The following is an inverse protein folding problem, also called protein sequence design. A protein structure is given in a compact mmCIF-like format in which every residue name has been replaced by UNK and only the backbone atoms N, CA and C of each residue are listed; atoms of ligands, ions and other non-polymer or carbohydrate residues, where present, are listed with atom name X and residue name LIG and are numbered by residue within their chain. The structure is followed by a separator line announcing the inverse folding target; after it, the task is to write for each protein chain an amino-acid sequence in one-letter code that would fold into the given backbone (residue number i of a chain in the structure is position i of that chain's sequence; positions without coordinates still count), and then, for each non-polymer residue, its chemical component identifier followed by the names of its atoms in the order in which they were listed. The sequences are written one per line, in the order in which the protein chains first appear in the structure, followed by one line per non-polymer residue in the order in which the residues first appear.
data_IF_040224635817
#
_entry.id   IF_040224635817
#
_cell.length_a   1.000
_cell.length_b   1.000
_cell.length_c   1.000
_cell.angle_alpha   90.00
_cell.angle_beta   90.00
_cell.angle_gamma   90.00
#
_symmetry.space_group_name_H-M   'P 1'
#
loop_
_entity.id
_entity.type
_entity.pdbx_description
1 polymer ?
#
# COMPACT_ATOMS: atom_id res chain seq x y z
N UNK A 1 -1.84 14.99 -3.06
CA UNK A 1 -1.70 13.25 -3.26
C UNK A 1 -0.34 12.99 -4.17
N UNK A 2 0.77 12.60 -3.36
CA UNK A 2 1.75 12.62 -4.25
C UNK A 2 1.77 11.33 -4.96
N UNK A 3 2.80 11.18 -6.07
CA UNK A 3 2.53 9.96 -7.15
C UNK A 3 4.11 9.71 -6.84
N UNK A 4 4.37 8.21 -6.38
CA UNK A 4 5.93 7.66 -5.65
C UNK A 4 5.73 6.36 -6.75
N UNK A 5 6.69 6.27 -7.94
CA UNK A 5 7.08 4.94 -8.83
C UNK A 5 8.14 4.03 -8.07
N UNK A 6 7.99 2.58 -8.19
CA UNK A 6 9.05 1.91 -7.30
C UNK A 6 8.56 0.74 -7.76
N UNK A 7 9.86 -0.61 -7.60
CA UNK A 7 9.65 -1.68 -8.27
C UNK A 7 8.49 -2.79 -7.26
N UNK A 8 8.30 -3.83 -7.66
CA UNK A 8 7.97 -4.91 -6.76
C UNK A 8 8.73 -4.65 -5.05
N UNK A 9 9.62 -5.30 -5.35
CA UNK A 9 9.86 -5.03 -4.05
C UNK A 9 9.94 -3.65 -2.81
N UNK A 10 10.45 -2.62 -3.35
CA UNK A 10 10.20 -1.58 -2.81
C UNK A 10 8.62 -1.20 -2.50
N UNK A 11 7.86 -1.41 -3.44
CA UNK A 11 6.45 -1.60 -2.52
C UNK A 11 5.95 -2.32 -1.37
N UNK A 12 6.48 -3.66 -1.77
CA UNK A 12 6.46 -4.78 0.06
C UNK A 12 7.44 -4.08 1.10
N UNK A 13 8.50 -3.32 0.49
CA UNK A 13 9.28 -3.03 1.78
C UNK A 13 8.36 -2.02 2.54
N UNK A 14 8.10 -0.83 1.84
CA UNK A 14 6.62 0.43 2.20
C UNK A 14 5.85 -0.23 2.42
N UNK A 15 4.92 -1.43 2.24
CA UNK A 15 3.94 -1.75 3.44
C UNK A 15 4.46 -2.29 4.02
N UNK A 16 5.67 -3.09 4.35
CA UNK A 16 5.68 -3.42 5.74
C UNK A 16 6.00 -2.49 6.82
N UNK A 17 6.75 -0.87 6.00
CA UNK A 17 6.95 -0.05 7.28
C UNK A 17 5.51 0.29 7.79
N UNK A 18 4.11 0.45 6.83
CA UNK A 18 3.32 0.85 6.99
C UNK A 18 2.49 0.15 8.04
N UNK A 19 2.85 -1.08 8.25
CA UNK A 19 2.38 -2.53 8.84
C UNK A 19 2.77 -2.14 10.02
N UNK A 20 4.50 -1.74 9.99
CA UNK A 20 5.08 -1.33 11.80
C UNK A 20 4.29 -0.12 12.30
N UNK A 21 4.39 0.44 11.32
CA UNK A 21 3.85 2.20 11.95
C UNK A 21 2.07 1.89 12.41
N UNK A 22 1.38 1.22 11.86
CA UNK A 22 0.32 1.24 12.16
C UNK A 22 0.05 -0.15 13.27
N UNK A 23 1.25 -0.91 13.61
CA UNK A 23 1.24 -1.82 14.81
C UNK A 23 1.96 -0.99 16.25
N UNK A 24 2.74 -0.07 16.03
CA UNK A 24 3.21 1.07 17.15
C UNK A 24 2.11 2.08 17.47
N UNK A 25 1.51 2.63 16.91
CA UNK A 25 0.34 3.24 16.81
C UNK A 25 -0.55 2.77 17.81
N UNK A 26 -1.24 3.09 18.88
CA UNK A 26 -2.08 2.14 19.67
C UNK A 26 -3.87 2.74 18.70
N UNK A 27 -3.69 3.13 17.47
CA UNK A 27 -4.93 3.57 16.68
C UNK A 27 -4.83 3.11 15.29
N UNK A 28 -5.21 2.46 14.24
CA UNK A 28 -4.97 3.21 13.24
C UNK A 28 -5.32 4.28 12.32
N UNK A 29 -3.88 4.63 12.29
CA UNK A 29 -4.22 6.38 11.62
C UNK A 29 -3.98 6.05 10.23
N UNK A 30 -3.82 5.17 9.81
CA UNK A 30 -3.38 4.86 7.82
C UNK A 30 -4.39 3.85 7.17
N UNK A 31 -4.58 4.28 6.11
CA UNK A 31 -5.25 3.10 5.27
C UNK A 31 -5.09 3.11 4.25
N UNK A 32 -5.69 1.51 3.63
CA UNK A 32 -4.03 0.89 2.67
C UNK A 32 -4.79 0.62 1.30
N UNK A 33 -5.53 1.15 0.36
CA UNK A 33 -5.93 0.47 -0.93
C UNK A 33 -5.44 -0.02 -1.73
N UNK A 34 -5.67 -1.31 -2.15
CA UNK A 34 -4.82 -1.79 -3.69
C UNK A 34 -5.54 -1.66 -4.63
N UNK A 35 -4.89 -1.23 -5.48
CA UNK A 35 -5.96 -1.28 -7.14
C UNK A 35 -5.22 -2.84 -7.90
N UNK A 36 -5.70 -3.56 -8.17
CA UNK A 36 -5.16 -4.95 -8.87
C UNK A 36 -5.68 -4.48 -10.41
N UNK A 37 -4.19 -5.05 -11.34
CA UNK A 37 -4.60 -5.10 -12.99
C UNK A 37 -6.02 -5.24 -13.51
N UNK A 38 -6.29 -5.76 -12.94
CA UNK A 38 -7.91 -6.65 -13.38
C UNK A 38 -9.28 -5.39 -12.79
N UNK A 39 -8.35 -4.54 -12.54
CA UNK A 39 -9.74 -2.97 -11.52
C UNK A 39 -10.44 -3.39 -10.28
N UNK A 40 -9.94 -4.20 -9.67
CA UNK A 40 -10.75 -4.66 -8.63
C UNK A 40 -9.94 -3.51 -7.84
N UNK A 41 -10.61 -3.06 -6.24
CA UNK A 41 -10.11 -2.68 -5.24
C UNK A 41 -9.58 -3.82 -4.01
N UNK A 42 -8.35 -3.53 -3.14
CA UNK A 42 -8.53 -4.75 -2.62
C UNK A 42 -8.06 -3.71 -0.90
N UNK A 43 -8.81 -3.36 0.04
CA UNK A 43 -8.67 -2.63 1.20
C UNK A 43 -7.73 -3.53 2.59
N UNK A 44 -7.03 -2.79 3.18
CA UNK A 44 -6.21 -3.39 3.99
C UNK A 44 -4.85 -3.76 3.76
N UNK A 45 -4.09 -3.54 4.62
CA UNK A 45 -2.08 -3.79 4.47
C UNK A 45 -2.17 -4.96 4.25
N UNK A 46 -2.53 -6.06 4.65
CA UNK A 46 -2.17 -6.98 4.51
C UNK A 46 -2.88 -8.06 2.95
N UNK A 47 -3.93 -7.91 2.28
CA UNK A 47 -4.53 -7.97 1.57
C UNK A 47 -3.81 -7.54 0.30
N UNK A 48 -3.26 -6.14 0.29
CA UNK A 48 -2.54 -5.70 -0.63
C UNK A 48 -1.20 -5.94 -0.49
N UNK A 49 -0.66 -6.31 0.57
CA UNK A 49 0.58 -6.66 0.58
C UNK A 49 0.73 -8.42 0.03
N UNK A 50 -0.32 -9.48 0.47
CA UNK A 50 -0.66 -10.44 -0.50
C UNK A 50 -0.66 -9.86 -1.69
N UNK A 51 -1.20 -9.61 -2.55
CA UNK A 51 -1.94 -9.32 -3.96
C UNK A 51 -0.56 -8.22 -4.36
N UNK A 52 0.38 -7.67 -4.10
CA UNK A 52 1.76 -7.39 -4.34
C UNK A 52 2.62 -8.18 -4.26
N UNK A 53 2.51 -9.21 -3.38
CA UNK A 53 3.82 -10.27 -3.69
C UNK A 53 3.41 -11.53 -4.64
N UNK A 54 2.26 -11.53 -5.29
CA UNK A 54 1.50 -12.22 -6.28
C UNK A 54 1.92 -11.62 -7.40
N UNK A 55 2.23 -10.14 -7.50
CA UNK A 55 2.34 -9.83 -9.01
C UNK A 55 0.55 -9.05 -9.47
N UNK A 56 -0.26 -9.03 -8.50
CA UNK A 56 -1.48 -8.27 -8.91
C UNK A 56 -1.69 -7.23 -9.08
N UNK A 57 -1.14 -6.37 -8.36
CA UNK A 57 -1.39 -5.05 -7.93
C UNK A 57 -0.69 -4.25 -9.11
N UNK A 58 -1.42 -3.33 -10.00
CA UNK A 58 -0.49 -1.87 -9.94
C UNK A 58 -0.34 -0.99 -9.51
N UNK A 59 -1.29 -0.54 -8.14
CA UNK A 59 -0.79 0.57 -7.53
C UNK A 59 -1.31 0.63 -6.22
N UNK A 60 -1.14 1.27 -5.37
CA UNK A 60 -2.00 0.77 -4.03
C UNK A 60 -1.57 2.64 -3.60
N UNK A 61 -2.54 3.23 -2.68
CA UNK A 61 -2.89 4.14 -2.20
C UNK A 61 -2.75 4.13 -0.62
N UNK A 62 -2.19 5.20 0.21
CA UNK A 62 -1.67 5.13 1.19
C UNK A 62 -2.57 6.36 1.80
N UNK A 63 -2.91 6.37 2.76
CA UNK A 63 -3.41 7.79 3.54
C UNK A 63 -3.56 7.60 4.64
N UNK A 64 -2.79 8.86 5.48
CA UNK A 64 -2.47 8.65 7.04
C UNK A 64 -2.66 10.15 7.14
N UNK A 65 -2.61 10.52 8.85
CA UNK A 65 -2.92 12.40 9.15
C UNK A 65 -1.65 12.86 8.17
N UNK A 66 -0.55 12.11 8.10
CA UNK A 66 0.69 13.20 7.38
C UNK A 66 0.18 12.83 6.49
N UNK A 67 0.13 11.81 5.40
CA UNK A 67 0.78 11.53 4.23
C UNK A 67 -0.39 10.91 3.45
N UNK A 68 -0.73 11.32 2.20
CA UNK A 68 -1.48 10.86 1.52
C UNK A 68 -0.78 10.69 -0.09
N UNK A 69 -0.43 9.33 -0.44
CA UNK A 69 0.57 9.22 -1.53
C UNK A 69 -0.39 7.72 -2.65
N UNK A 70 0.09 8.07 -3.28
CA UNK A 70 0.02 6.84 -4.48
C UNK A 70 1.31 6.28 -5.07
N UNK A 71 1.39 4.61 -4.45
CA UNK A 71 2.54 4.08 -5.08
C UNK A 71 2.24 2.78 -6.09
N UNK A 72 2.53 3.13 -7.82
CA UNK A 72 2.40 2.86 -8.63
C UNK A 72 3.75 1.61 -8.94
N UNK A 73 3.63 0.45 -9.24
CA UNK A 73 4.64 -0.65 -9.21
C UNK A 73 4.76 -1.10 -10.66
N UNK A 74 6.36 -0.49 -10.80
CA UNK A 74 6.91 -1.32 -12.04
C UNK A 74 7.18 -2.59 -11.95
#
# INVERSE_FOLDING_TARGET
MNQYFTTRQGAIRRLIEIKREMMGAGYPLATVVGRRKDGCEINGVESVLVSVRAGRIACFFHTSATENRVVFIS
#
